data_IF_178448630723
#
_entry.id   IF_178448630723
#
_cell.length_a   1.000
_cell.length_b   1.000
_cell.length_c   1.000
_cell.angle_alpha   90.00
_cell.angle_beta   90.00
_cell.angle_gamma   90.00
#
_symmetry.space_group_name_H-M   'P 1'
#
loop_
_entity.id
_entity.type
_entity.pdbx_description
1 polymer ?
#
# COMPACT_ATOMS: atom_id res chain seq x y z
N UNK A 1 -5.10 18.71 5.62
CA UNK A 1 -4.39 18.59 4.31
C UNK A 1 -3.07 18.69 5.41
N UNK A 2 -2.33 17.48 5.67
CA UNK A 2 -0.93 18.04 5.64
C UNK A 2 0.30 18.45 4.74
N UNK A 3 0.58 19.62 4.49
CA UNK A 3 1.15 20.10 3.50
C UNK A 3 2.46 19.34 3.20
N UNK A 4 2.46 18.67 2.05
CA UNK A 4 4.11 17.63 2.03
C UNK A 4 5.31 18.84 1.94
N UNK A 5 6.04 19.20 2.97
CA UNK A 5 7.36 20.25 2.95
C UNK A 5 8.82 18.76 2.97
N UNK A 6 9.33 19.71 2.37
CA UNK A 6 11.01 19.39 2.30
C UNK A 6 11.62 18.85 3.31
N UNK A 7 11.50 19.03 4.48
CA UNK A 7 11.78 18.35 5.89
C UNK A 7 10.83 17.40 5.82
N UNK A 8 9.42 17.50 6.10
CA UNK A 8 8.51 15.89 6.10
C UNK A 8 9.45 15.15 4.96
N UNK A 9 9.48 15.14 3.78
CA UNK A 9 10.36 14.06 2.87
C UNK A 9 11.26 13.70 3.23
N UNK A 10 12.21 14.36 3.64
CA UNK A 10 13.30 13.68 4.29
C UNK A 10 13.54 12.90 5.06
N UNK A 11 12.56 13.58 6.22
CA UNK A 11 12.18 12.09 7.67
C UNK A 11 11.45 10.97 6.96
N UNK A 12 10.24 11.63 6.07
CA UNK A 12 9.47 10.18 5.38
C UNK A 12 10.42 9.10 4.22
N UNK A 13 11.18 9.72 4.04
CA UNK A 13 12.15 9.12 2.88
C UNK A 13 13.21 8.28 3.93
N UNK A 14 13.59 8.80 4.75
CA UNK A 14 14.27 7.86 6.53
C UNK A 14 13.61 6.95 6.77
N UNK A 15 12.35 7.03 6.99
CA UNK A 15 11.40 6.07 8.08
C UNK A 15 10.60 5.01 6.38
N UNK A 16 10.90 5.48 5.29
CA UNK A 16 10.16 4.73 3.90
C UNK A 16 9.75 3.46 4.15
N UNK A 17 11.03 2.56 4.79
CA UNK A 17 10.68 1.13 4.88
C UNK A 17 9.80 0.76 6.25
N UNK A 18 9.58 1.73 6.90
CA UNK A 18 9.19 1.29 8.36
C UNK A 18 7.48 1.64 8.05
N UNK A 19 7.36 2.87 7.43
CA UNK A 19 6.16 3.02 7.02
C UNK A 19 5.21 2.83 5.92
N UNK A 20 6.06 1.96 5.16
CA UNK A 20 5.67 0.90 3.46
C UNK A 20 5.25 -0.06 4.87
N UNK A 21 6.01 -0.76 5.35
CA UNK A 21 5.42 -2.12 6.54
C UNK A 21 4.45 -1.50 7.02
N UNK A 22 4.51 -0.43 8.18
CA UNK A 22 3.27 -0.79 8.67
C UNK A 22 2.22 -0.29 7.73
N UNK A 23 2.09 0.75 6.71
CA UNK A 23 1.03 0.63 5.58
C UNK A 23 0.76 -0.58 5.25
N UNK A 24 1.38 -1.31 5.04
CA UNK A 24 1.25 -2.49 4.36
C UNK A 24 0.11 -3.50 5.18
N UNK A 25 0.91 -3.30 6.48
CA UNK A 25 0.25 -4.45 7.36
C UNK A 25 -1.07 -3.59 8.06
N UNK A 26 -1.15 -2.54 8.10
CA UNK A 26 -2.33 -1.61 8.35
C UNK A 26 -3.87 -2.20 7.34
N UNK A 27 -3.11 -1.99 6.26
CA UNK A 27 -3.95 -2.19 5.01
C UNK A 27 -4.23 -4.01 5.12
N UNK A 28 -3.10 -4.56 5.12
CA UNK A 28 -3.41 -6.12 5.26
C UNK A 28 -4.92 -6.17 6.10
N UNK A 29 -4.68 -5.90 7.68
CA UNK A 29 -5.65 -5.89 8.06
C UNK A 29 -6.64 -5.65 8.01
N UNK A 30 -6.82 -4.54 7.35
CA UNK A 30 -8.27 -3.45 6.68
C UNK A 30 -8.79 -4.54 5.79
N UNK A 31 -8.27 -5.21 4.75
CA UNK A 31 -8.49 -5.65 4.06
C UNK A 31 -8.89 -7.25 3.63
N UNK A 32 -8.50 -7.58 4.98
CA UNK A 32 -8.48 -8.82 5.66
C UNK A 32 -7.51 -9.70 4.89
N UNK A 33 -6.61 -9.08 4.15
CA UNK A 33 -5.43 -9.99 3.31
C UNK A 33 -3.97 -10.39 4.33
N UNK A 34 -3.31 -11.42 3.79
CA UNK A 34 -2.44 -12.13 4.70
C UNK A 34 -1.01 -11.85 3.71
N UNK A 35 -0.14 -10.43 3.88
CA UNK A 35 0.65 -10.20 3.34
C UNK A 35 1.82 -10.41 3.63
N UNK A 36 2.38 -11.72 3.31
CA UNK A 36 3.53 -12.09 4.56
C UNK A 36 4.85 -12.31 3.35
N UNK A 37 5.17 -11.76 2.03
CA UNK A 37 5.75 -11.41 1.49
C UNK A 37 6.10 -12.97 0.78
N UNK A 38 5.31 -14.12 0.31
CA UNK A 38 5.39 -14.84 -0.01
C UNK A 38 4.52 -14.70 -1.99
N UNK A 39 5.07 -15.74 -2.05
CA UNK A 39 4.53 -16.04 -3.42
C UNK A 39 3.04 -15.88 -3.55
N UNK A 40 2.07 -16.75 -2.84
CA UNK A 40 1.15 -16.82 -2.72
C UNK A 40 0.29 -15.40 -2.37
N UNK A 41 0.87 -14.81 -1.38
CA UNK A 41 0.14 -13.26 -1.11
C UNK A 41 0.36 -12.57 -1.90
N UNK A 42 1.04 -12.65 -2.72
CA UNK A 42 0.91 -11.62 -3.79
C UNK A 42 -0.16 -12.08 -5.31
N UNK A 43 -0.33 -13.50 -4.92
CA UNK A 43 -1.59 -13.72 -5.66
C UNK A 43 -3.08 -13.18 -5.11
N UNK A 44 -2.73 -13.39 -4.04
CA UNK A 44 -3.68 -12.57 -2.94
C UNK A 44 -4.42 -10.96 -3.33
N UNK A 45 -3.03 -10.65 -3.15
CA UNK A 45 -3.00 -9.27 -3.54
C UNK A 45 -3.24 -8.91 -4.78
N UNK A 46 -3.20 -9.83 -5.87
CA UNK A 46 -3.75 -9.54 -7.47
C UNK A 46 -4.97 -9.97 -7.01
N UNK A 47 -5.72 -10.93 -6.14
CA UNK A 47 -7.40 -11.10 -6.85
C UNK A 47 -7.99 -10.04 -5.88
N UNK A 48 -7.72 -9.53 -5.01
CA UNK A 48 -8.28 -8.30 -4.33
C UNK A 48 -8.10 -7.08 -5.43
N UNK A 49 -7.31 -6.67 -5.88
CA UNK A 49 -7.03 -5.83 -6.75
C UNK A 49 -7.91 -6.23 -7.93
N UNK A 50 -8.32 -6.75 -8.75
CA UNK A 50 -9.01 -7.04 -9.25
C UNK A 50 -10.90 -7.20 -9.24
N UNK A 51 -11.25 -7.94 -8.00
CA UNK A 51 -12.48 -7.61 -7.41
C UNK A 51 -12.38 -5.91 -6.50
N UNK A 52 -11.81 -5.43 -6.64
CA UNK A 52 -11.70 -4.33 -6.06
C UNK A 52 -12.20 -2.72 -7.28
N UNK A 53 -11.27 -3.16 -8.39
CA UNK A 53 -10.84 -2.55 -9.72
C UNK A 53 -10.98 -3.32 -10.48
N UNK A 54 -12.15 -2.49 -11.43
CA UNK A 54 -12.86 -3.21 -12.50
C UNK A 54 -12.32 -2.94 -13.79
N UNK A 55 -11.44 -1.97 -13.47
CA UNK A 55 -10.83 -1.58 -14.70
C UNK A 55 -8.89 -0.50 -13.98
N UNK A 56 -8.25 -1.06 -14.63
CA UNK A 56 -6.95 -0.49 -14.53
C UNK A 56 -6.73 0.99 -14.79
N UNK A 57 -7.55 1.85 -15.42
CA UNK A 57 -7.60 3.16 -15.33
C UNK A 57 -8.09 3.92 -13.94
N UNK A 58 -8.44 3.06 -12.86
CA UNK A 58 -9.27 3.17 -11.43
C UNK A 58 -7.58 3.91 -10.63
N UNK A 59 -6.55 3.43 -10.82
CA UNK A 59 -5.35 3.49 -9.96
C UNK A 59 -4.84 4.85 -10.74
N UNK A 60 -5.19 5.30 -11.73
CA UNK A 60 -5.03 6.46 -12.43
C UNK A 60 -5.39 7.98 -11.93
N UNK A 61 -6.25 8.08 -11.00
CA UNK A 61 -6.67 8.92 -10.65
C UNK A 61 -6.93 8.98 -8.97
N UNK A 62 -6.51 9.40 -7.81
CA UNK A 62 -6.52 10.08 -6.94
C UNK A 62 -5.65 10.74 -6.29
#
# INVERSE_FOLDING_TARGET
MSHYTQENFQEWIFFIDFKMTYFVGEFAKTEHLNLDDSVESLDELKNWMLANFSDINQFKAK
#
